data_IF_648469732807
#
_entry.id   IF_648469732807
#
_cell.length_a   1.000
_cell.length_b   1.000
_cell.length_c   1.000
_cell.angle_alpha   90.00
_cell.angle_beta   90.00
_cell.angle_gamma   90.00
#
_symmetry.space_group_name_H-M   'P 1'
#
loop_
_entity.id
_entity.type
_entity.pdbx_description
1 polymer ?
#
# COMPACT_ATOMS: atom_id res chain seq x y z
N UNK A 1 41.12 -5.06 18.25
CA UNK A 1 39.36 -4.18 18.01
C UNK A 1 39.14 -4.71 16.83
N UNK A 2 38.99 -5.63 16.65
CA UNK A 2 37.82 -6.02 15.02
C UNK A 2 36.68 -7.13 15.50
N UNK A 3 35.99 -6.98 16.18
CA UNK A 3 34.97 -8.22 16.59
C UNK A 3 33.94 -7.38 17.06
N UNK A 4 33.24 -6.53 16.46
CA UNK A 4 31.65 -5.71 16.83
C UNK A 4 30.99 -5.84 15.51
N UNK A 5 30.87 -6.89 14.23
CA UNK A 5 30.13 -6.07 12.95
C UNK A 5 29.84 -7.52 12.84
N UNK A 6 29.68 -8.33 13.30
CA UNK A 6 28.55 -9.66 12.83
C UNK A 6 27.63 -9.42 13.68
N UNK A 7 26.76 -8.51 13.08
CA UNK A 7 25.14 -8.88 13.54
C UNK A 7 24.84 -9.81 12.99
N UNK A 8 24.26 -10.63 13.79
CA UNK A 8 24.21 -12.28 13.00
C UNK A 8 22.44 -11.98 12.99
N UNK A 9 22.10 -12.07 11.32
CA UNK A 9 20.83 -11.57 11.34
C UNK A 9 20.51 -13.15 10.85
N UNK A 10 20.11 -14.02 11.90
CA UNK A 10 19.85 -14.92 12.00
C UNK A 10 17.91 -14.77 12.32
N UNK A 11 17.10 -14.79 10.79
CA UNK A 11 15.58 -14.32 10.67
C UNK A 11 15.36 -15.72 11.77
N UNK A 12 14.92 -15.69 12.60
CA UNK A 12 14.05 -16.65 13.38
C UNK A 12 13.48 -17.86 12.29
N UNK A 13 13.71 -18.56 12.76
CA UNK A 13 12.90 -19.92 12.02
C UNK A 13 11.72 -20.16 11.76
N UNK A 14 10.62 -19.14 12.32
CA UNK A 14 9.45 -19.25 11.94
C UNK A 14 8.72 -17.36 11.74
N UNK A 15 10.02 -16.56 10.89
CA UNK A 15 9.47 -15.31 10.33
C UNK A 15 9.28 -15.50 9.46
N UNK A 16 7.64 -14.69 9.65
CA UNK A 16 7.04 -14.47 7.81
C UNK A 16 7.73 -13.41 7.23
N UNK A 17 7.64 -13.53 5.90
CA UNK A 17 8.44 -12.88 5.02
C UNK A 17 7.14 -12.16 4.23
N UNK A 18 6.92 -11.02 3.88
CA UNK A 18 6.07 -10.14 3.80
C UNK A 18 6.87 -9.21 2.39
N UNK A 19 6.22 -9.15 1.49
CA UNK A 19 6.16 -8.51 0.44
C UNK A 19 5.58 -7.31 0.15
N UNK A 20 6.24 -5.86 0.77
CA UNK A 20 5.29 -4.18 0.83
C UNK A 20 5.27 -3.80 -0.67
N UNK A 21 4.31 -4.09 -1.23
CA UNK A 21 4.71 -2.85 -2.70
C UNK A 21 4.22 -1.17 -2.16
N UNK A 22 4.49 -0.27 -2.57
CA UNK A 22 4.25 1.10 -2.60
C UNK A 22 5.04 1.52 -1.17
N UNK A 23 6.03 0.92 -0.97
CA UNK A 23 7.19 0.86 0.43
C UNK A 23 7.53 2.22 0.88
N UNK A 24 7.52 3.01 -0.67
CA UNK A 24 7.81 4.90 -0.33
C UNK A 24 6.80 5.66 0.03
N UNK A 25 5.91 5.05 -0.17
CA UNK A 25 4.36 5.69 -0.28
C UNK A 25 4.12 6.06 1.57
N UNK A 26 3.20 7.46 1.70
CA UNK A 26 2.22 7.48 3.18
C UNK A 26 2.22 6.33 3.81
N UNK A 27 1.89 5.22 3.78
CA UNK A 27 0.82 4.20 4.50
C UNK A 27 1.88 3.03 4.39
N UNK A 28 3.13 2.81 2.97
CA UNK A 28 4.01 2.15 3.38
C UNK A 28 5.21 1.99 3.95
N UNK A 29 5.72 3.56 4.28
CA UNK A 29 6.64 3.91 5.42
C UNK A 29 6.15 3.25 6.48
N UNK A 30 5.07 3.83 6.96
CA UNK A 30 4.42 3.63 8.14
C UNK A 30 4.71 2.16 8.47
N UNK A 31 3.90 1.57 7.85
CA UNK A 31 3.90 -0.18 7.97
C UNK A 31 5.53 -0.54 7.49
N UNK A 32 6.23 -0.44 6.93
CA UNK A 32 7.44 -0.76 7.01
C UNK A 32 8.42 -0.64 8.06
N UNK A 33 8.26 0.31 8.72
CA UNK A 33 9.02 0.71 9.94
C UNK A 33 8.70 -0.41 10.98
N UNK A 34 6.90 -0.46 11.09
CA UNK A 34 6.08 -0.87 11.95
C UNK A 34 7.19 -2.36 12.06
N UNK A 35 6.94 -3.08 10.55
CA UNK A 35 7.23 -4.65 10.44
C UNK A 35 8.75 -4.96 11.01
N UNK A 36 9.38 -4.29 10.55
CA UNK A 36 10.91 -4.30 10.93
C UNK A 36 10.93 -4.21 12.40
N UNK A 37 9.96 -3.28 13.80
CA UNK A 37 10.56 -3.50 14.96
C UNK A 37 9.56 -4.77 15.63
N UNK A 38 8.65 -5.54 15.11
CA UNK A 38 8.70 -6.78 15.08
C UNK A 38 9.37 -7.73 15.03
N UNK A 39 9.07 -8.67 16.45
CA UNK A 39 9.96 -9.88 15.75
C UNK A 39 8.97 -10.82 15.12
N UNK A 40 9.48 -11.89 14.47
CA UNK A 40 9.32 -12.64 13.91
C UNK A 40 8.76 -12.11 12.48
N UNK A 41 8.84 -11.06 12.08
CA UNK A 41 8.74 -10.34 10.64
C UNK A 41 9.89 -10.06 9.85
N UNK A 42 10.18 -10.45 8.22
CA UNK A 42 10.86 -9.62 7.70
C UNK A 42 10.49 -8.83 6.33
N UNK A 43 11.08 -8.36 5.59
CA UNK A 43 10.16 -6.94 4.62
C UNK A 43 10.85 -6.99 3.48
N UNK A 44 10.34 -7.78 2.14
CA UNK A 44 10.82 -7.12 0.85
C UNK A 44 9.93 -5.93 0.68
N UNK A 45 10.27 -5.28 -0.22
CA UNK A 45 9.66 -4.24 -1.00
C UNK A 45 9.89 -4.15 -2.18
N UNK A 46 8.48 -3.08 -3.06
CA UNK A 46 8.35 -3.17 -4.50
C UNK A 46 7.96 -2.24 -5.05
N UNK A 47 8.50 -0.87 -5.53
CA UNK A 47 8.47 0.28 -5.95
C UNK A 47 8.60 0.67 -7.24
N UNK A 48 8.45 1.52 -7.55
CA UNK A 48 8.27 2.04 -8.96
C UNK A 48 9.81 1.74 -9.82
N UNK A 49 10.99 2.09 -8.69
CA UNK A 49 12.23 1.86 -9.39
C UNK A 49 12.50 0.46 -9.78
N UNK A 50 11.85 -0.74 -8.79
CA UNK A 50 11.81 -1.31 -9.52
C UNK A 50 11.57 -2.12 -11.07
N UNK A 51 12.39 -3.04 -11.45
CA UNK A 51 12.08 -3.75 -12.91
C UNK A 51 10.79 -4.55 -12.43
N UNK A 52 9.82 -4.68 -13.21
CA UNK A 52 8.00 -5.29 -13.40
C UNK A 52 8.23 -6.63 -13.42
N UNK A 53 9.95 -7.16 -13.78
CA UNK A 53 10.29 -8.49 -14.44
C UNK A 53 10.83 -9.46 -13.14
N UNK A 54 11.19 -8.93 -11.85
CA UNK A 54 11.69 -8.81 -10.99
C UNK A 54 10.03 -9.50 -9.93
N UNK A 55 8.87 -8.80 -9.85
CA UNK A 55 7.69 -9.22 -9.28
C UNK A 55 7.59 -10.41 -8.95
N UNK A 56 7.55 -11.44 -9.82
CA UNK A 56 7.25 -12.78 -10.12
C UNK A 56 7.77 -13.55 -8.85
N UNK A 57 9.71 -13.33 -9.32
CA UNK A 57 10.51 -14.08 -8.01
C UNK A 57 10.72 -13.32 -6.82
N UNK A 58 10.09 -12.08 -6.70
CA UNK A 58 9.76 -11.53 -5.26
C UNK A 58 8.56 -12.48 -4.86
N UNK A 59 7.27 -12.64 -4.99
CA UNK A 59 5.99 -13.21 -4.74
C UNK A 59 6.46 -14.17 -4.75
N UNK A 60 7.42 -15.26 -5.26
CA UNK A 60 7.62 -16.44 -4.85
C UNK A 60 8.14 -16.79 -3.92
N UNK A 61 9.34 -15.58 -3.49
CA UNK A 61 9.84 -15.83 -1.84
C UNK A 61 9.23 -15.25 -0.94
N UNK A 62 8.23 -14.88 -0.80
CA UNK A 62 7.40 -14.35 0.56
C UNK A 62 5.90 -15.10 0.98
N UNK A 63 5.45 -15.15 2.03
CA UNK A 63 4.79 -15.86 2.96
C UNK A 63 3.33 -14.55 2.45
N UNK A 64 3.29 -13.49 2.28
CA UNK A 64 2.29 -12.54 2.21
C UNK A 64 2.45 -11.58 1.25
N UNK A 65 1.86 -10.92 0.72
CA UNK A 65 1.78 -9.54 -0.18
C UNK A 65 0.67 -8.49 0.62
N UNK A 66 1.59 -7.60 0.79
CA UNK A 66 0.54 -6.15 1.71
C UNK A 66 0.71 -5.67 0.17
N UNK A 67 0.00 -5.27 -0.49
CA UNK A 67 -0.20 -4.47 -2.31
C UNK A 67 -0.95 -2.78 -1.40
N UNK A 68 -0.05 -1.73 -1.25
CA UNK A 68 -0.04 -0.04 -1.03
C UNK A 68 -0.13 0.64 -2.04
N UNK A 69 0.86 0.01 -3.19
CA UNK A 69 1.08 0.46 -4.26
C UNK A 69 -0.03 1.24 -5.24
N UNK A 70 -0.05 2.58 -5.58
CA UNK A 70 -1.14 3.37 -6.67
C UNK A 70 -0.67 4.24 -6.73
N UNK A 71 -1.49 4.61 -7.95
CA UNK A 71 -1.67 5.93 -7.93
C UNK A 71 -2.81 6.50 -7.86
N UNK A 72 -2.68 7.64 -7.02
CA UNK A 72 -4.08 8.28 -6.68
C UNK A 72 -4.26 9.84 -6.68
N UNK A 73 -2.99 10.64 -7.75
CA UNK A 73 -3.30 11.73 -7.89
C UNK A 73 -2.62 11.77 -8.98
N UNK A 74 -3.30 11.59 -10.45
CA UNK A 74 -2.35 11.95 -12.07
C UNK A 74 -2.89 13.09 -12.37
N UNK A 75 -2.51 13.73 -13.66
CA UNK A 75 -3.18 14.12 -14.38
C UNK A 75 -3.63 13.79 -15.42
N UNK A 76 -3.25 12.27 -15.74
CA UNK A 76 -3.54 11.84 -17.04
C UNK A 76 -4.37 10.52 -16.49
N UNK A 77 -5.60 10.04 -16.63
CA UNK A 77 -6.50 9.23 -16.49
C UNK A 77 -5.87 7.78 -16.61
N UNK A 78 -5.17 7.43 -17.65
CA UNK A 78 -4.25 6.29 -18.19
C UNK A 78 -2.97 5.71 -16.35
N UNK A 79 -2.92 6.77 -15.89
CA UNK A 79 -1.55 6.26 -15.26
C UNK A 79 -2.26 5.86 -14.07
N UNK A 80 -4.20 6.10 -13.67
CA UNK A 80 -4.69 5.33 -12.42
C UNK A 80 -5.13 3.78 -12.82
N UNK A 81 -4.98 3.46 -14.08
CA UNK A 81 -5.12 2.25 -14.72
C UNK A 81 -3.98 1.14 -14.41
N UNK A 82 -2.67 2.34 -15.10
CA UNK A 82 -0.82 1.36 -14.83
C UNK A 82 -0.75 0.94 -13.36
N UNK A 83 -0.77 2.11 -12.76
CA UNK A 83 -0.43 2.15 -11.81
C UNK A 83 -1.71 1.47 -10.37
N UNK A 84 -2.44 1.77 -10.98
CA UNK A 84 -3.50 0.47 -9.74
C UNK A 84 -4.06 -1.23 -10.48
N UNK A 85 -4.58 -0.75 -11.40
CA UNK A 85 -5.25 -2.11 -12.47
C UNK A 85 -4.21 -3.15 -12.59
N UNK A 86 -3.10 -2.77 -13.54
CA UNK A 86 -2.02 -2.96 -14.28
C UNK A 86 -1.17 -3.78 -13.22
N UNK A 87 -1.02 -3.16 -12.39
CA UNK A 87 0.03 -3.56 -11.58
C UNK A 87 -0.60 -4.65 -10.33
N UNK A 88 -1.82 -4.70 -10.29
CA UNK A 88 -2.93 -5.75 -9.32
C UNK A 88 -2.70 -6.68 -10.07
N UNK A 89 -2.87 -6.77 -11.65
CA UNK A 89 -3.11 -7.75 -12.53
C UNK A 89 -1.69 -8.45 -12.21
N UNK A 90 -0.34 -8.20 -12.66
CA UNK A 90 0.62 -8.33 -12.88
C UNK A 90 0.98 -9.28 -10.96
N UNK A 91 0.15 -8.84 -10.56
CA UNK A 91 0.42 -9.28 -9.00
C UNK A 91 -0.15 -11.05 -8.82
N UNK A 92 -2.02 -10.70 -9.52
CA UNK A 92 -2.30 -11.44 -9.32
C UNK A 92 -1.80 -12.98 -10.39
N UNK A 93 -1.62 -12.58 -11.58
CA UNK A 93 -0.80 -13.66 -12.50
C UNK A 93 0.35 -14.21 -11.93
N UNK A 94 1.52 -13.50 -10.99
CA UNK A 94 2.38 -14.08 -10.48
C UNK A 94 1.83 -15.31 -9.64
N UNK A 95 0.89 -14.94 -8.36
CA UNK A 95 0.39 -15.59 -7.94
C UNK A 95 -0.30 -17.01 -8.27
N UNK A 96 -0.74 -16.84 -9.37
CA UNK A 96 -1.53 -17.61 -10.01
C UNK A 96 -0.97 -18.78 -10.96
N UNK A 97 0.72 -18.15 -11.02
CA UNK A 97 1.33 -19.45 -11.96
C UNK A 97 2.67 -20.01 -10.70
N UNK A 98 2.18 -19.67 -9.65
CA UNK A 98 2.61 -20.57 -8.21
C UNK A 98 1.64 -21.53 -8.13
N UNK A 99 2.45 -22.97 -7.30
CA UNK A 99 1.90 -23.71 -6.68
C UNK A 99 1.58 -23.69 -4.94
N UNK A 100 1.97 -22.27 -4.89
CA UNK A 100 1.20 -22.22 -3.33
C UNK A 100 0.30 -21.29 -2.82
N UNK A 101 -0.42 -20.74 -2.24
CA UNK A 101 -1.34 -19.75 -1.79
C UNK A 101 -0.52 -18.18 -1.14
N UNK A 102 -0.89 -17.61 -1.74
CA UNK A 102 0.00 -16.22 -0.75
C UNK A 102 -1.39 -15.41 -0.59
N UNK A 103 -1.61 -15.16 0.65
CA UNK A 103 -2.29 -13.55 1.06
C UNK A 103 -2.19 -12.93 0.97
N UNK A 104 -3.23 -12.33 0.35
CA UNK A 104 -2.83 -10.81 -0.10
C UNK A 104 -3.57 -9.78 0.55
N UNK A 105 -2.99 -8.80 0.97
CA UNK A 105 -3.59 -7.46 1.81
C UNK A 105 -3.42 -6.40 0.83
N UNK A 106 -5.17 -5.59 0.64
CA UNK A 106 -4.83 -4.48 -0.78
C UNK A 106 -5.65 -3.67 -0.18
N UNK A 107 -4.88 -2.22 -0.31
CA UNK A 107 -5.83 -1.08 0.19
C UNK A 107 -6.71 -0.55 -0.94
N UNK A 108 -7.75 -0.65 -0.67
CA UNK A 108 -8.49 -0.09 -1.76
C UNK A 108 -8.78 1.50 -0.99
N UNK A 109 -10.10 2.57 -1.54
CA UNK A 109 -10.52 3.80 -1.15
C UNK A 109 -12.32 3.14 -1.10
N UNK A 110 -12.61 4.53 -0.11
CA UNK A 110 -14.18 4.65 0.08
C UNK A 110 -14.51 4.99 -1.41
N UNK A 111 -13.49 5.59 -2.14
CA UNK A 111 -14.11 5.90 -3.72
C UNK A 111 -14.16 5.08 -5.10
N UNK A 112 -14.20 3.90 -4.44
CA UNK A 112 -13.84 3.00 -5.60
C UNK A 112 -15.44 2.21 -6.28
N UNK A 113 -17.03 3.08 -5.61
CA UNK A 113 -17.71 2.78 -6.73
C UNK A 113 -18.09 4.29 -6.79
N UNK A 114 -17.39 5.19 -7.10
CA UNK A 114 -17.63 6.68 -7.36
C UNK A 114 -17.05 6.90 -9.08
N UNK A 115 -17.56 7.46 -10.01
CA UNK A 115 -17.80 7.38 -11.22
C UNK A 115 -16.69 8.56 -11.35
N UNK A 116 -15.10 8.17 -11.27
CA UNK A 116 -14.44 9.09 -11.63
C UNK A 116 -13.13 7.67 -11.84
N UNK A 117 -12.37 8.58 -12.54
CA UNK A 117 -11.10 7.13 -12.70
C UNK A 117 -10.22 6.62 -11.91
N UNK A 118 -9.84 6.90 -10.81
CA UNK A 118 -9.57 6.45 -9.63
C UNK A 118 -10.34 5.45 -8.97
N UNK A 119 -11.24 6.07 -9.24
CA UNK A 119 -12.53 4.95 -8.15
C UNK A 119 -12.78 3.98 -9.09
N UNK A 120 -12.96 4.06 -10.45
CA UNK A 120 -12.94 2.67 -11.89
C UNK A 120 -11.73 1.74 -11.53
N UNK A 121 -10.51 2.50 -11.35
CA UNK A 121 -9.05 1.60 -11.39
C UNK A 121 -9.19 1.10 -10.01
N UNK A 122 -9.30 1.65 -9.44
CA UNK A 122 -9.56 0.86 -7.69
C UNK A 122 -10.26 -0.43 -8.01
N UNK A 123 -11.52 0.00 -8.12
CA UNK A 123 -12.95 -1.09 -7.95
C UNK A 123 -12.63 -2.44 -8.91
N UNK A 124 -11.57 -2.12 -10.50
CA UNK A 124 -10.59 -2.70 -11.39
C UNK A 124 -9.67 -3.79 -10.84
N UNK A 125 -9.18 -3.11 -9.93
CA UNK A 125 -7.73 -4.01 -9.05
C UNK A 125 -8.67 -4.86 -7.89
N UNK A 126 -9.83 -4.63 -7.63
CA UNK A 126 -10.53 -5.07 -6.32
C UNK A 126 -10.85 -6.54 -7.01
N UNK A 127 -11.69 -6.33 -8.05
CA UNK A 127 -12.33 -7.29 -9.07
C UNK A 127 -11.52 -8.32 -9.96
N UNK A 128 -9.78 -7.94 -9.87
CA UNK A 128 -8.69 -9.11 -9.97
C UNK A 128 -8.65 -9.55 -8.86
N UNK A 129 -8.10 -8.99 -8.00
CA UNK A 129 -8.21 -9.83 -6.76
C UNK A 129 -9.34 -10.63 -5.95
N UNK A 130 -10.57 -10.30 -5.98
CA UNK A 130 -11.80 -11.25 -6.03
C UNK A 130 -11.49 -12.68 -7.02
N UNK A 131 -11.60 -12.29 -8.69
CA UNK A 131 -11.26 -13.32 -9.37
C UNK A 131 -10.24 -14.19 -8.74
N UNK A 132 -8.77 -13.85 -8.63
CA UNK A 132 -7.62 -15.01 -7.99
C UNK A 132 -8.15 -15.81 -6.57
N UNK A 133 -8.87 -15.16 -5.25
CA UNK A 133 -9.74 -15.29 -4.52
C UNK A 133 -10.51 -16.37 -5.65
N UNK A 134 -11.07 -16.67 -6.39
CA UNK A 134 -12.06 -17.86 -6.38
C UNK A 134 -11.42 -18.59 -7.26
N UNK A 135 -10.38 -18.02 -8.09
CA UNK A 135 -9.61 -19.17 -8.68
C UNK A 135 -8.71 -20.04 -8.39
N UNK A 136 -8.00 -19.70 -8.00
CA UNK A 136 -7.04 -20.35 -6.90
C UNK A 136 -7.23 -20.60 -5.00
N UNK A 137 -8.49 -19.93 -4.58
CA UNK A 137 -8.91 -19.79 -2.93
C UNK A 137 -7.76 -19.68 -2.40
N UNK A 138 -7.49 -18.43 -3.13
CA UNK A 138 -6.43 -17.65 -2.47
C UNK A 138 -6.84 -16.97 -1.70
N UNK A 139 -6.38 -16.67 0.28
CA UNK A 139 -7.05 -15.59 0.58
C UNK A 139 -6.66 -14.32 -0.06
N UNK A 140 -7.75 -12.97 0.36
CA UNK A 140 -7.59 -11.87 0.00
C UNK A 140 -8.42 -11.14 0.80
N UNK A 141 -7.87 -9.61 1.82
CA UNK A 141 -8.77 -9.17 2.24
C UNK A 141 -8.43 -7.45 1.52
N UNK A 142 -9.41 -6.94 1.56
CA UNK A 142 -9.87 -5.75 0.84
C UNK A 142 -10.21 -5.04 2.03
N UNK A 143 -9.48 -3.67 2.08
CA UNK A 143 -9.54 -2.94 2.66
C UNK A 143 -9.89 -1.51 2.15
N UNK A 144 -11.30 -1.20 2.12
CA UNK A 144 -11.55 0.48 1.71
C UNK A 144 -11.30 1.87 3.00
N UNK A 145 -10.53 2.38 2.76
CA UNK A 145 -9.92 3.09 3.42
C UNK A 145 -10.23 4.43 2.95
N UNK A 146 -10.88 5.44 3.89
CA UNK A 146 -11.36 6.97 4.00
C UNK A 146 -9.91 7.36 3.71
N UNK A 147 -10.35 8.60 3.83
CA UNK A 147 -8.75 9.60 4.28
C UNK A 147 -8.15 9.49 5.40
N UNK A 148 -7.01 8.90 4.88
CA UNK A 148 -6.04 8.62 5.86
C UNK A 148 -4.98 9.73 6.61
N UNK A 149 -4.93 9.74 7.67
CA UNK A 149 -4.01 11.07 8.36
C UNK A 149 -3.17 10.63 9.32
N UNK A 150 -1.82 11.27 9.39
CA UNK A 150 -1.06 11.13 10.38
C UNK A 150 0.29 11.43 10.17
N UNK A 151 1.45 10.97 10.55
CA UNK A 151 3.33 10.77 10.39
C UNK A 151 3.32 10.47 9.01
N UNK A 152 4.39 11.57 8.26
CA UNK A 152 4.83 11.54 7.09
C UNK A 152 3.43 11.26 6.04
N UNK A 153 2.87 12.14 6.22
CA UNK A 153 1.30 12.69 5.40
C UNK A 153 1.86 13.92 5.02
N UNK A 154 2.06 14.15 3.41
CA UNK A 154 2.54 15.52 2.88
C UNK A 154 1.28 16.39 2.90
N UNK A 155 2.29 17.59 3.21
CA UNK A 155 0.93 18.19 3.08
C UNK A 155 0.77 18.98 1.99
N UNK A 156 -0.54 19.29 1.66
CA UNK A 156 -0.93 20.24 0.25
C UNK A 156 -0.70 18.63 -1.55
N UNK A 157 -1.44 17.81 -1.08
CA UNK A 157 -1.58 16.44 -1.44
C UNK A 157 -2.25 16.09 -1.47
N UNK A 158 -2.70 14.54 -0.41
CA UNK A 158 -3.77 13.91 -0.26
C UNK A 158 -4.25 14.02 1.23
N UNK A 159 -4.05 15.18 2.53
CA UNK A 159 -4.55 15.30 3.38
C UNK A 159 -4.35 16.29 3.95
N UNK A 160 -5.82 16.70 4.08
CA UNK A 160 -6.58 17.84 4.54
C UNK A 160 -6.35 18.53 6.06
N UNK A 161 -5.73 17.10 6.55
CA UNK A 161 -5.14 17.39 8.23
C UNK A 161 -3.39 17.84 8.25
N UNK A 162 -2.73 17.02 6.86
CA UNK A 162 -1.24 17.70 6.88
C UNK A 162 -1.54 18.68 6.15
N UNK A 163 -2.15 19.29 5.49
CA UNK A 163 -2.37 20.50 5.04
C UNK A 163 -2.62 21.31 5.65
N UNK A 164 -3.40 21.42 6.76
CA UNK A 164 -3.89 22.48 7.69
C UNK A 164 -3.13 22.40 8.78
N UNK A 165 -2.20 21.34 9.14
CA UNK A 165 -0.93 21.34 10.22
C UNK A 165 0.00 22.08 9.74
N UNK A 166 0.14 22.24 8.37
CA UNK A 166 1.52 22.63 7.73
C UNK A 166 1.05 24.00 7.42
N UNK A 167 -0.02 24.70 6.92
CA UNK A 167 -0.47 25.84 7.21
C UNK A 167 -0.10 26.50 8.24
N UNK A 168 -1.02 26.17 9.50
CA UNK A 168 -1.11 26.94 10.74
C UNK A 168 0.42 26.99 11.09
N UNK A 169 1.00 25.99 11.05
CA UNK A 169 2.70 26.10 11.70
C UNK A 169 3.68 27.14 10.77
N UNK A 170 2.92 27.57 9.41
CA UNK A 170 3.74 28.14 8.81
C UNK A 170 3.08 29.78 8.48
N UNK A 171 1.68 30.01 8.92
CA UNK A 171 1.51 31.35 9.33
C UNK A 171 0.92 31.19 7.89
N UNK A 172 0.60 30.37 6.74
CA UNK A 172 -0.06 30.32 5.68
C UNK A 172 -2.01 30.17 6.26
N UNK A 173 -2.31 30.41 4.67
CA UNK A 173 -3.98 30.63 4.84
C UNK A 173 -4.49 29.30 4.44
N UNK A 174 -5.85 29.31 5.27
CA UNK A 174 -6.46 27.94 5.49
C UNK A 174 -6.75 28.06 4.68
N UNK A 175 -7.86 27.34 3.51
CA UNK A 175 -8.96 27.23 2.58
C UNK A 175 -9.76 25.78 2.91
N UNK A 176 -10.83 26.46 3.35
CA UNK A 176 -12.00 25.39 3.71
C UNK A 176 -12.79 25.62 2.22
N UNK A 177 -13.17 24.86 1.31
CA UNK A 177 -13.79 24.64 -0.22
C UNK A 177 -15.56 24.29 0.06
N UNK A 178 -15.98 23.88 1.28
CA UNK A 178 -16.87 23.57 1.28
C UNK A 178 -17.13 23.40 2.65
N UNK A 179 -17.67 24.38 3.48
CA UNK A 179 -17.94 24.08 5.45
C UNK A 179 -18.97 23.17 5.91
N UNK A 180 -19.84 23.03 4.67
CA UNK A 180 -20.77 21.81 4.94
C UNK A 180 -20.63 20.63 4.62
N UNK A 181 -19.29 20.29 4.09
CA UNK A 181 -18.55 18.84 3.65
C UNK A 181 -18.28 17.89 5.20
N UNK A 182 -18.87 16.62 5.34
CA UNK A 182 -18.31 15.87 6.42
C UNK A 182 -17.21 14.89 5.78
N UNK A 183 -15.85 14.84 6.09
CA UNK A 183 -14.93 14.07 5.98
C UNK A 183 -14.68 13.23 6.84
N UNK A 184 -14.69 11.84 6.41
CA UNK A 184 -14.39 10.92 7.33
C UNK A 184 -12.99 10.26 7.10
N UNK A 185 -12.24 10.22 8.51
CA UNK A 185 -10.78 10.03 8.36
C UNK A 185 -10.50 9.12 9.14
N UNK A 186 -9.47 8.43 9.41
CA UNK A 186 -8.49 7.28 10.16
C UNK A 186 -6.93 7.44 10.01
N UNK A 187 -6.78 7.43 11.29
CA UNK A 187 -5.64 7.13 11.81
C UNK A 187 -4.63 6.55 11.66
N UNK A 188 -3.49 6.75 11.04
CA UNK A 188 -2.69 6.21 10.64
C UNK A 188 -1.94 4.67 11.34
N UNK A 189 -1.67 4.48 12.53
CA UNK A 189 -1.20 3.81 13.14
C UNK A 189 -2.85 2.77 13.70
N UNK A 190 -4.24 3.50 13.33
CA UNK A 190 -5.06 2.53 13.56
C UNK A 190 -5.21 1.91 11.58
N UNK A 191 -4.60 2.26 10.99
CA UNK A 191 -4.23 1.59 9.38
C UNK A 191 -3.56 0.63 9.96
N UNK A 192 -2.03 0.84 10.44
CA UNK A 192 -1.18 0.08 10.10
C UNK A 192 -1.44 -1.18 11.74
N UNK A 193 -2.57 -1.18 12.71
CA UNK A 193 -2.41 -2.27 13.79
C UNK A 193 -3.39 -3.30 12.88
#
# INVERSE_FOLDING_TARGET
>A
CNKLLEANTRIPKNSMHILVTGSQGFIGKNLVVTLNQLEGFSVDTFDRTNNIKSLESKISSVDAVVHLAGENRSKNDEDFDIGNYQLTKSICLSIENLDKRIPVIFTSTTQAEEDNPYGKSKLAAEIALQALQKKKNNPVIIYRLPGVFGKWSKPNYNSVVATFCHNIANKLPIKVNDPSKSIRLVYIDDVIQ
#
